data_IF_065346346972
#
_entry.id   IF_065346346972
#
_cell.length_a   1.000
_cell.length_b   1.000
_cell.length_c   1.000
_cell.angle_alpha   90.00
_cell.angle_beta   90.00
_cell.angle_gamma   90.00
#
_symmetry.space_group_name_H-M   'P 1'
#
loop_
_entity.id
_entity.type
_entity.pdbx_description
1 polymer ?
#
# COMPACT_ATOMS: atom_id res chain seq x y z
N UNK A 1 5.26 7.88 29.74
CA UNK A 1 5.69 7.23 28.03
C UNK A 1 5.04 8.15 27.26
N UNK A 2 6.23 8.85 26.64
CA UNK A 2 6.10 10.32 25.37
C UNK A 2 4.77 9.81 24.63
N UNK A 3 4.10 10.11 24.47
CA UNK A 3 2.93 10.16 22.84
C UNK A 3 3.82 10.93 21.73
N UNK A 4 4.90 11.91 21.73
CA UNK A 4 5.36 12.63 21.07
C UNK A 4 6.40 11.36 20.03
N UNK A 5 7.42 11.02 20.93
CA UNK A 5 8.66 10.15 20.53
C UNK A 5 7.67 8.82 19.87
N UNK A 6 6.98 8.32 19.86
CA UNK A 6 6.13 7.09 19.12
C UNK A 6 5.43 7.44 18.11
N UNK A 7 4.86 9.06 18.20
CA UNK A 7 4.14 9.65 16.86
C UNK A 7 5.63 9.96 15.71
N UNK A 8 6.78 10.85 16.23
CA UNK A 8 7.44 10.90 15.16
C UNK A 8 8.14 9.32 14.86
N UNK A 9 8.52 8.69 15.32
CA UNK A 9 8.65 7.24 15.04
C UNK A 9 7.51 6.31 14.51
N UNK A 10 6.41 6.57 14.08
CA UNK A 10 5.40 5.82 13.58
C UNK A 10 5.48 6.71 12.26
N UNK A 11 5.34 8.20 12.39
CA UNK A 11 5.72 8.70 10.55
C UNK A 11 7.27 9.02 10.27
N UNK A 12 8.13 8.39 10.71
CA UNK A 12 8.95 8.11 10.37
C UNK A 12 8.92 6.64 9.53
N UNK A 13 8.60 5.71 10.38
CA UNK A 13 8.63 4.11 9.44
C UNK A 13 7.69 4.33 8.40
N UNK A 14 6.08 4.43 8.08
CA UNK A 14 5.35 5.09 7.39
C UNK A 14 6.48 5.46 6.02
N UNK A 15 7.37 6.67 6.07
CA UNK A 15 7.95 7.10 4.99
C UNK A 15 8.92 6.51 4.73
N UNK A 16 9.58 5.31 5.63
CA UNK A 16 10.66 4.03 4.80
C UNK A 16 10.08 3.01 4.77
N UNK A 17 8.80 3.29 4.92
CA UNK A 17 7.93 1.85 4.05
C UNK A 17 7.30 2.26 2.83
N UNK A 18 6.76 2.68 2.54
CA UNK A 18 6.74 3.76 1.32
C UNK A 18 7.85 3.61 0.31
N UNK A 19 9.25 4.30 0.76
CA UNK A 19 10.37 4.86 0.06
C UNK A 19 11.09 3.40 -0.32
N UNK A 20 11.05 2.28 0.89
CA UNK A 20 11.43 0.64 0.35
C UNK A 20 10.55 -0.14 -0.33
N UNK A 21 9.12 0.04 -0.04
CA UNK A 21 8.60 -0.56 -1.28
C UNK A 21 8.21 0.05 -2.57
N UNK A 22 8.48 1.66 -2.83
CA UNK A 22 9.30 2.35 -4.19
C UNK A 22 9.94 2.24 -4.88
N UNK A 23 10.98 1.91 -3.95
CA UNK A 23 12.97 1.00 -4.85
C UNK A 23 12.08 0.02 -5.25
N UNK A 24 11.64 -1.36 -4.53
CA UNK A 24 10.84 -2.21 -5.39
C UNK A 24 10.37 -2.34 -6.66
N UNK A 25 9.01 -1.42 -6.58
CA UNK A 25 7.98 -1.00 -7.82
C UNK A 25 8.15 0.03 -9.13
N UNK A 26 9.22 0.90 -8.72
CA UNK A 26 9.08 1.80 -9.63
C UNK A 26 9.84 1.67 -11.13
N UNK A 27 9.95 2.47 -11.70
CA UNK A 27 10.59 2.02 -13.38
C UNK A 27 10.35 0.49 -13.75
N UNK A 28 8.70 -0.24 -13.57
CA UNK A 28 9.25 -1.72 -14.15
C UNK A 28 9.66 -3.01 -13.74
N UNK A 29 10.49 -2.30 -12.21
CA UNK A 29 11.58 -3.06 -11.67
C UNK A 29 11.04 -4.24 -11.00
N UNK A 30 9.26 -4.52 -11.16
CA UNK A 30 8.70 -5.70 -10.40
C UNK A 30 8.22 -6.22 -11.77
N UNK A 31 9.06 -6.76 -12.21
CA UNK A 31 8.67 -7.54 -13.58
C UNK A 31 8.12 -6.66 -14.75
N UNK A 32 8.57 -5.85 -15.19
CA UNK A 32 7.73 -4.99 -15.74
C UNK A 32 6.32 -4.21 -15.61
N UNK A 33 5.72 -3.97 -14.58
CA UNK A 33 4.49 -3.96 -13.91
C UNK A 33 4.60 -2.78 -13.39
N UNK A 34 4.26 -1.77 -13.74
CA UNK A 34 4.09 -0.42 -13.83
C UNK A 34 3.24 0.39 -12.62
N UNK A 35 4.00 0.98 -11.59
CA UNK A 35 2.97 1.77 -10.65
C UNK A 35 3.26 3.33 -10.38
N UNK A 36 2.26 3.68 -9.79
CA UNK A 36 2.52 4.91 -9.66
C UNK A 36 2.22 5.05 -8.26
N UNK A 37 2.51 6.21 -7.28
CA UNK A 37 2.51 6.28 -6.10
C UNK A 37 1.51 7.51 -5.70
N UNK A 38 0.91 7.97 -4.42
CA UNK A 38 0.13 8.90 -3.86
C UNK A 38 -0.83 9.23 -5.00
N UNK A 39 -1.53 7.85 -5.55
CA UNK A 39 -2.59 8.63 -6.75
C UNK A 39 -3.83 9.24 -6.06
N UNK A 40 -4.68 9.84 -6.84
CA UNK A 40 -5.58 10.14 -6.12
C UNK A 40 -6.97 9.17 -6.80
N UNK A 41 -7.55 8.74 -5.90
CA UNK A 41 -9.02 7.64 -6.77
C UNK A 41 -10.10 7.62 -5.97
N UNK A 42 -11.04 8.53 -6.45
CA UNK A 42 -12.26 9.38 -5.79
C UNK A 42 -11.63 10.34 -5.01
N UNK A 43 -12.53 9.76 -3.85
CA UNK A 43 -11.99 10.99 -2.32
C UNK A 43 -11.03 10.67 -1.44
N UNK A 44 -10.20 9.39 -2.12
CA UNK A 44 -9.07 8.85 -1.50
C UNK A 44 -7.74 8.95 -2.11
N UNK A 45 -6.46 9.13 -1.52
CA UNK A 45 -5.24 9.21 -2.03
C UNK A 45 -4.95 7.73 -1.47
N UNK A 46 -4.24 6.61 -2.89
CA UNK A 46 -3.91 5.39 -2.16
C UNK A 46 -1.89 5.68 -2.76
N UNK A 47 -1.58 4.71 -1.53
CA UNK A 47 -0.16 4.89 -1.59
C UNK A 47 0.49 4.66 -2.73
N UNK A 48 0.01 3.05 -3.65
CA UNK A 48 0.63 2.64 -5.06
C UNK A 48 -0.38 2.30 -5.39
N UNK A 49 -0.35 2.61 -6.87
CA UNK A 49 -1.25 1.79 -8.17
C UNK A 49 -0.96 1.21 -9.25
N UNK A 50 -1.17 0.28 -9.58
CA UNK A 50 -0.83 -0.75 -10.91
C UNK A 50 -1.86 -0.19 -11.51
N UNK A 51 -2.31 0.37 -12.39
CA UNK A 51 -3.00 0.66 -13.16
C UNK A 51 -4.07 -0.08 -14.36
N UNK A 52 -2.52 -1.08 -14.68
CA UNK A 52 -3.25 -2.15 -16.12
C UNK A 52 -3.62 -3.00 -15.31
N UNK A 53 -3.75 -3.35 -13.66
CA UNK A 53 -4.17 -4.46 -13.01
C UNK A 53 -5.08 -3.89 -12.33
N UNK A 54 -5.62 -2.71 -12.24
CA UNK A 54 -6.44 -2.49 -11.04
C UNK A 54 -6.01 -2.84 -10.02
N UNK A 55 -4.63 -2.47 -9.34
CA UNK A 55 -4.27 -3.13 -8.01
C UNK A 55 -4.12 -1.72 -7.42
N UNK A 56 -4.25 -1.75 -6.15
CA UNK A 56 -3.95 -1.00 -5.02
C UNK A 56 -3.13 -1.04 -3.78
N UNK A 57 -2.47 -1.19 -3.45
CA UNK A 57 -1.71 -1.26 -2.58
C UNK A 57 -1.15 0.01 -1.47
N UNK A 58 -1.46 -0.22 -0.35
CA UNK A 58 -1.53 0.24 1.10
C UNK A 58 -0.72 0.07 2.20
N UNK A 59 -0.22 1.17 2.67
CA UNK A 59 0.74 0.80 3.67
C UNK A 59 0.05 1.05 4.66
N UNK A 60 -0.26 0.22 5.94
CA UNK A 60 -0.68 0.25 6.93
C UNK A 60 0.07 0.62 8.33
N UNK A 61 0.36 1.20 8.90
CA UNK A 61 0.86 2.30 9.99
C UNK A 61 -0.73 1.99 11.54
N UNK A 62 -0.13 1.01 11.76
CA UNK A 62 -0.60 0.19 13.27
C UNK A 62 -2.92 1.08 13.12
N UNK A 63 -3.29 0.09 12.97
CA UNK A 63 -5.08 0.25 13.19
C UNK A 63 -5.45 1.04 14.88
N UNK A 64 -6.75 1.75 14.65
CA UNK A 64 -7.04 2.33 16.04
C UNK A 64 -8.36 1.94 15.14
N UNK A 65 -9.39 1.91 16.60
CA UNK A 65 -10.92 1.27 16.55
C UNK A 65 -11.55 2.40 15.95
N UNK A 66 -11.47 3.53 15.63
CA UNK A 66 -11.84 4.41 14.75
C UNK A 66 -11.40 4.45 13.46
N UNK A 67 -10.53 3.97 13.39
CA UNK A 67 -9.67 3.73 11.83
C UNK A 67 -10.19 2.41 11.20
N UNK A 68 -10.84 1.38 11.79
CA UNK A 68 -10.95 0.76 11.03
C UNK A 68 -12.53 0.46 10.57
N UNK A 69 -13.48 1.13 10.53
CA UNK A 69 -15.07 1.48 10.31
C UNK A 69 -14.52 2.41 8.71
N UNK A 70 -13.62 3.32 9.05
CA UNK A 70 -12.94 4.18 8.14
C UNK A 70 -12.36 3.63 6.82
N UNK A 71 -11.60 2.51 7.40
CA UNK A 71 -10.89 1.57 6.55
C UNK A 71 -11.92 0.61 5.32
N UNK A 72 -13.15 0.02 5.85
CA UNK A 72 -13.71 -0.73 5.68
C UNK A 72 -15.15 0.65 4.24
N UNK A 73 -14.86 1.37 4.50
CA UNK A 73 -16.38 2.07 3.74
C UNK A 73 -14.96 2.46 2.30
N UNK A 74 -13.68 3.08 2.93
CA UNK A 74 -12.18 3.34 1.95
C UNK A 74 -12.75 2.20 0.78
N UNK A 75 -12.31 0.64 1.52
CA UNK A 75 -11.87 -0.31 0.27
C UNK A 75 -13.01 -0.46 -0.31
N UNK A 76 -14.22 -0.65 0.76
CA UNK A 76 -15.57 -0.88 -0.60
C UNK A 76 -15.56 0.26 -1.59
N UNK A 77 -15.15 1.45 -1.20
CA UNK A 77 -14.88 2.75 -2.38
C UNK A 77 -14.38 2.44 -3.70
N UNK A 78 -13.28 1.92 -3.29
CA UNK A 78 -11.56 1.52 -4.05
C UNK A 78 -12.20 0.29 -5.29
N UNK A 79 -12.83 -0.74 -3.78
CA UNK A 79 -13.36 -1.96 -5.05
C UNK A 79 -14.71 -1.69 -5.30
N UNK A 80 -15.47 -0.72 -5.58
CA UNK A 80 -16.77 -0.03 -6.32
C UNK A 80 -15.85 0.37 -7.69
N UNK A 81 -14.85 1.01 -7.57
CA UNK A 81 -14.16 1.45 -8.69
C UNK A 81 -13.36 0.47 -9.23
N UNK A 82 -13.59 -0.92 -8.64
CA UNK A 82 -13.29 -1.73 -9.25
C UNK A 82 -11.34 -2.16 -8.65
N UNK A 83 -11.05 -1.76 -7.78
CA UNK A 83 -9.45 -1.88 -7.90
C UNK A 83 -9.92 -3.10 -6.92
N UNK A 84 -8.04 -3.70 -6.90
CA UNK A 84 -8.48 -4.65 -5.65
C UNK A 84 -7.00 -4.13 -5.25
N UNK A 85 -7.78 -4.79 -3.52
CA UNK A 85 -6.88 -3.38 -2.53
C UNK A 85 -6.00 -4.61 -1.83
N UNK A 86 -4.73 -4.21 -1.68
CA UNK A 86 -3.70 -4.90 -0.88
C UNK A 86 -2.96 -4.15 0.12
N UNK A 87 -3.31 -4.68 1.59
CA UNK A 87 -2.70 -3.78 2.95
C UNK A 87 -1.08 -4.41 3.22
N UNK A 88 -0.22 -3.51 3.49
CA UNK A 88 0.79 -4.30 4.16
C UNK A 88 1.10 -3.30 5.47
N UNK A 89 1.61 -3.89 6.87
CA UNK A 89 2.12 -3.23 7.59
C UNK A 89 3.41 -2.64 7.42
N UNK A 90 3.96 -1.67 7.82
CA UNK A 90 5.29 -0.85 7.78
C UNK A 90 5.96 -2.13 7.85
N UNK A 91 6.20 -2.50 9.22
CA UNK A 91 7.00 -3.49 9.83
C UNK A 91 7.74 -4.70 8.41
N UNK A 92 6.54 -5.08 7.78
CA UNK A 92 6.29 -6.25 6.87
C UNK A 92 7.19 -6.20 5.86
N UNK A 93 6.80 -4.66 4.94
CA UNK A 93 7.46 -4.38 4.01
C UNK A 93 9.68 -3.89 4.69
N UNK A 94 9.62 -2.96 5.25
CA UNK A 94 10.65 -3.00 6.15
C UNK A 94 11.30 -4.24 6.24
N UNK A 95 11.16 -5.59 6.73
CA UNK A 95 11.49 -6.59 7.40
C UNK A 95 11.77 -7.72 6.47
N UNK A 96 10.76 -7.74 5.77
CA UNK A 96 10.82 -8.65 4.61
C UNK A 96 10.08 -7.83 3.20
N UNK A 97 11.04 -7.38 2.40
CA UNK A 97 10.40 -6.63 1.12
C UNK A 97 10.53 -7.83 0.72
N UNK A 98 10.74 -8.85 0.16
CA UNK A 98 10.87 -9.93 -1.05
C UNK A 98 9.49 -10.24 -1.16
N UNK A 99 8.91 -10.77 0.36
CA UNK A 99 7.67 -11.68 0.58
C UNK A 99 6.31 -10.74 0.01
N UNK A 100 6.96 -9.42 0.72
CA UNK A 100 5.82 -8.47 0.20
C UNK A 100 6.47 -8.12 -1.58
N UNK A 101 7.13 -7.99 -2.52
CA UNK A 101 6.97 -8.16 -3.49
C UNK A 101 6.70 -9.46 -4.60
N UNK A 102 6.82 -10.80 -3.88
CA UNK A 102 6.20 -12.09 -3.84
C UNK A 102 4.65 -11.83 -4.12
N UNK A 103 4.32 -11.38 -2.57
CA UNK A 103 2.86 -11.28 -3.25
C UNK A 103 1.99 -10.69 -3.99
N UNK A 104 2.71 -9.32 -3.55
CA UNK A 104 2.29 -8.07 -5.09
C UNK A 104 2.21 -9.19 -6.69
N UNK A 105 3.21 -9.76 -6.77
CA UNK A 105 3.50 -11.11 -8.19
C UNK A 105 2.22 -11.35 -7.98
N UNK A 106 1.87 -12.22 -7.23
CA UNK A 106 1.09 -13.40 -7.73
C UNK A 106 -0.09 -12.85 -7.53
N UNK A 107 -0.63 -11.70 -7.37
CA UNK A 107 -1.94 -11.14 -7.31
C UNK A 107 -1.73 -10.37 -8.73
N UNK A 108 -0.51 -9.53 -9.24
CA UNK A 108 -0.43 -9.04 -10.77
C UNK A 108 -0.49 -10.42 -11.83
N UNK A 109 -0.05 -11.02 -11.20
CA UNK A 109 -0.40 -12.42 -12.25
C UNK A 109 -1.68 -12.62 -12.55
N UNK A 110 -2.46 -12.83 -11.77
CA UNK A 110 -3.40 -13.63 -11.84
C UNK A 110 -4.61 -12.41 -12.05
N UNK A 111 -4.59 -11.42 -11.81
CA UNK A 111 -5.56 -10.58 -12.21
C UNK A 111 -5.68 -9.58 -13.71
N UNK A 112 -6.91 -10.54 -14.27
CA UNK A 112 -6.85 -9.92 -15.41
C UNK A 112 -6.99 -8.61 -16.14
N UNK A 113 -6.78 -8.26 -16.99
CA UNK A 113 -6.39 -6.98 -17.46
C UNK A 113 -7.85 -6.07 -17.54
#
# INVERSE_FOLDING_TARGET
>A
MDRTANARRLRGAQTLAESKLWAIVRAGRLQGFKFKRQVPIDRYFVDFLCSDRRLVIELDGKVHEDQERYDAERTEVLEACGFHVMRFPNDRVLTDPGGVAEAILSVLRTARP
#
